data_IF_244944862522
#
_entry.id   IF_244944862522
#
_cell.length_a   1.000
_cell.length_b   1.000
_cell.length_c   1.000
_cell.angle_alpha   90.00
_cell.angle_beta   90.00
_cell.angle_gamma   90.00
#
_symmetry.space_group_name_H-M   'P 1'
#
loop_
_entity.id
_entity.type
_entity.pdbx_description
1 polymer ?
#
# COMPACT_ATOMS: atom_id res chain seq x y z
N UNK A 1 17.07 22.00 4.58
CA UNK A 1 16.62 21.15 3.47
C UNK A 1 15.12 20.73 3.36
N UNK A 2 14.29 21.08 2.33
CA UNK A 2 13.12 20.73 2.24
C UNK A 2 13.07 19.09 1.69
N UNK A 3 13.15 18.17 2.43
CA UNK A 3 12.76 16.59 1.61
C UNK A 3 11.77 16.38 1.15
N UNK A 4 11.60 16.73 -0.59
CA UNK A 4 10.38 16.50 -1.57
C UNK A 4 9.80 15.39 -1.73
N UNK A 5 9.87 14.53 -0.13
CA UNK A 5 9.07 13.60 -0.15
C UNK A 5 7.36 13.70 0.38
N UNK A 6 6.75 14.79 0.39
CA UNK A 6 5.31 14.76 1.51
C UNK A 6 4.73 16.04 0.05
N UNK A 7 3.32 16.29 -0.27
CA UNK A 7 2.70 17.17 -1.21
C UNK A 7 1.94 17.44 -0.10
N UNK A 8 0.73 18.26 -0.33
CA UNK A 8 -0.33 18.41 0.39
C UNK A 8 -1.29 17.34 0.92
N UNK A 9 -1.64 16.34 0.33
CA UNK A 9 -2.43 15.39 -0.32
C UNK A 9 -1.23 14.07 -0.25
N UNK A 10 0.08 13.60 -0.55
CA UNK A 10 0.46 12.13 -0.42
C UNK A 10 1.65 12.25 0.36
N UNK A 11 2.19 11.22 1.13
CA UNK A 11 3.81 10.90 1.18
C UNK A 11 3.99 9.95 0.56
N UNK A 12 5.25 10.22 0.33
CA UNK A 12 5.88 9.10 -0.35
C UNK A 12 6.52 8.01 0.38
N UNK A 13 6.12 6.97 0.25
CA UNK A 13 7.17 5.37 1.42
C UNK A 13 7.93 4.51 0.15
N UNK A 14 8.86 4.18 0.37
CA UNK A 14 10.31 3.73 -0.13
C UNK A 14 10.07 2.85 0.49
N UNK A 15 9.84 1.35 0.35
CA UNK A 15 10.53 0.35 0.31
C UNK A 15 10.98 -0.89 -0.39
N UNK A 16 12.26 -1.57 -0.28
CA UNK A 16 12.41 -2.60 -1.31
C UNK A 16 11.30 -3.66 -0.79
N UNK A 17 10.63 -4.56 -1.76
CA UNK A 17 9.97 -5.56 -1.95
C UNK A 17 9.98 -6.42 -2.95
N UNK A 18 10.82 -7.86 -2.18
CA UNK A 18 11.21 -9.16 -2.66
C UNK A 18 10.00 -9.45 -3.93
N UNK A 19 11.27 -9.71 -4.88
CA UNK A 19 10.99 -10.14 -6.58
C UNK A 19 9.33 -10.84 -6.56
N UNK A 20 9.38 -12.02 -5.66
CA UNK A 20 8.38 -12.83 -5.79
C UNK A 20 6.97 -12.53 -5.53
N UNK A 21 6.67 -11.38 -4.82
CA UNK A 21 5.69 -10.34 -4.51
C UNK A 21 5.67 -9.84 -4.76
N UNK A 22 6.42 -8.75 -6.26
CA UNK A 22 5.99 -7.98 -7.22
C UNK A 22 5.53 -9.00 -8.19
N UNK A 23 5.92 -10.23 -8.47
CA UNK A 23 5.12 -10.93 -9.64
C UNK A 23 3.78 -11.55 -9.25
N UNK A 24 3.33 -12.04 -7.81
CA UNK A 24 1.96 -11.93 -7.20
C UNK A 24 1.70 -10.94 -7.35
N UNK A 25 1.76 -9.29 -7.47
CA UNK A 25 1.32 -8.58 -7.62
C UNK A 25 0.48 -8.12 -9.21
N UNK A 26 1.70 -8.57 -9.90
CA UNK A 26 0.95 -8.08 -11.55
C UNK A 26 0.39 -9.27 -12.14
N UNK A 27 0.27 -10.50 -10.91
CA UNK A 27 -0.45 -11.90 -11.84
C UNK A 27 -2.26 -11.71 -11.09
N UNK A 28 -2.36 -10.87 -9.90
CA UNK A 28 -3.25 -10.41 -9.32
C UNK A 28 -3.93 -9.39 -8.94
N UNK A 29 -3.43 -8.38 -10.01
CA UNK A 29 -4.22 -6.94 -10.23
C UNK A 29 -5.00 -7.44 -10.87
N UNK A 30 -6.27 -6.60 -11.01
CA UNK A 30 -7.49 -6.46 -11.87
C UNK A 30 -7.33 -5.94 -12.87
N UNK A 31 -8.28 -6.26 -13.73
CA UNK A 31 -7.87 -5.18 -15.46
C UNK A 31 -8.17 -4.20 -15.18
N UNK A 32 -6.76 -3.44 -15.49
CA UNK A 32 -7.12 -1.78 -16.02
C UNK A 32 -6.89 -0.86 -14.31
N UNK A 33 -6.38 -1.96 -13.36
CA UNK A 33 -5.98 -1.71 -11.66
C UNK A 33 -4.01 -1.59 -11.72
N UNK A 34 -3.87 -0.19 -11.31
CA UNK A 34 -2.72 0.02 -11.34
C UNK A 34 -1.86 -0.51 -10.37
N UNK A 35 -0.88 -0.78 -10.17
CA UNK A 35 0.69 -1.26 -9.23
C UNK A 35 0.41 -0.06 -7.35
N UNK A 36 0.11 1.03 -7.71
CA UNK A 36 -0.19 1.88 -7.09
C UNK A 36 -1.52 1.73 -6.48
N UNK A 37 -2.28 1.24 -7.00
CA UNK A 37 -3.83 0.84 -6.24
C UNK A 37 -3.69 -0.26 -6.04
N UNK A 38 -3.57 -1.07 -6.25
CA UNK A 38 -3.41 -2.71 -5.33
C UNK A 38 -2.73 -2.02 -3.92
N UNK A 39 -0.89 -1.60 -4.26
CA UNK A 39 -0.29 -1.12 -2.92
C UNK A 39 -1.09 -0.71 -2.40
N UNK A 40 -1.81 0.49 -2.08
CA UNK A 40 -3.22 1.39 -1.48
C UNK A 40 -3.84 0.82 -1.03
N UNK A 41 -4.64 -0.26 -1.63
CA UNK A 41 -5.73 -0.91 -0.96
C UNK A 41 -5.54 -1.93 -0.16
N UNK A 42 -4.45 -2.65 -0.46
CA UNK A 42 -3.91 -3.78 0.50
C UNK A 42 -3.43 -2.97 1.78
N UNK A 43 -2.45 -1.96 1.88
CA UNK A 43 -2.19 -1.53 2.97
C UNK A 43 -3.90 -0.83 3.78
N UNK A 44 -4.93 -0.04 3.06
CA UNK A 44 -6.07 0.58 3.97
C UNK A 44 -6.52 -0.90 4.45
N UNK A 45 -6.25 -2.17 3.51
CA UNK A 45 -7.01 -3.36 4.12
C UNK A 45 -6.14 -4.00 5.50
N UNK A 46 -5.25 -3.98 5.26
CA UNK A 46 -4.18 -4.00 6.77
C UNK A 46 -4.43 -2.97 8.06
N UNK A 47 -4.54 -2.00 7.39
CA UNK A 47 -4.88 -1.16 8.57
C UNK A 47 -6.34 -1.14 9.33
N UNK A 48 -6.64 -1.48 8.50
CA UNK A 48 -8.69 -2.08 8.94
C UNK A 48 -8.45 -2.88 9.61
N UNK A 49 -7.83 -4.16 9.47
CA UNK A 49 -7.62 -5.30 9.79
C UNK A 49 -6.80 -5.09 11.45
N UNK A 50 -5.97 -4.28 11.85
CA UNK A 50 -5.42 -4.02 12.63
C UNK A 50 -6.31 -2.99 13.54
N UNK A 51 -7.55 -1.94 13.35
CA UNK A 51 -8.00 -1.11 13.83
C UNK A 51 -9.09 -2.73 14.71
N UNK A 52 -9.62 -3.49 13.79
CA UNK A 52 -10.83 -4.23 14.05
C UNK A 52 -10.05 -4.87 15.64
N UNK A 53 -8.98 -5.80 15.57
CA UNK A 53 -8.41 -6.45 16.52
C UNK A 53 -7.88 -5.55 17.75
N UNK A 54 -8.16 -3.91 17.75
CA UNK A 54 -7.39 -3.43 19.11
C UNK A 54 -8.82 -2.96 19.46
N UNK A 55 -10.21 -2.67 18.26
CA UNK A 55 -11.74 -2.76 19.17
C UNK A 55 -11.74 -3.56 20.27
N UNK A 56 -11.87 -3.39 21.80
CA UNK A 56 -11.90 -4.11 22.48
C UNK A 56 -14.02 -4.09 22.59
N UNK A 57 -14.17 -6.05 22.38
CA UNK A 57 -15.62 -6.39 22.41
C UNK A 57 -16.79 -4.95 22.45
#
# INVERSE_FOLDING_TARGET
>A
MATKSVNSKSKRIDVRVPLPLVESIENLKEDGESTGQFVTSAIEGEIKRRQRRKKPE
#
